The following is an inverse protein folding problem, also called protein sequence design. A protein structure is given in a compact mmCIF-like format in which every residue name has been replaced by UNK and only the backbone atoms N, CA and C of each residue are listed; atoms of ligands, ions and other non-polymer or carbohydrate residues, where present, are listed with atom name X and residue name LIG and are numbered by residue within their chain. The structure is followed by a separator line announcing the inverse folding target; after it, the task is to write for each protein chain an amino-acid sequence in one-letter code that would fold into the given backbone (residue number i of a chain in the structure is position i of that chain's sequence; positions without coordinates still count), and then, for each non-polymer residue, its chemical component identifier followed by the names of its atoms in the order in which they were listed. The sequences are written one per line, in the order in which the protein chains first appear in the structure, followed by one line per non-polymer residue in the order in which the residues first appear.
data_IF_499777268391
#
_entry.id   IF_499777268391
#
_cell.length_a   1.000
_cell.length_b   1.000
_cell.length_c   1.000
_cell.angle_alpha   90.00
_cell.angle_beta   90.00
_cell.angle_gamma   90.00
#
_symmetry.space_group_name_H-M   'P 1'
#
loop_
_entity.id
_entity.type
_entity.pdbx_description
1 polymer ?
#
# COMPACT_ATOMS: atom_id res chain seq x y z
N UNK A 1 -8.13 8.93 -12.60
CA UNK A 1 -7.16 9.14 -13.85
C UNK A 1 -7.09 11.22 -13.63
N UNK A 2 -8.25 11.58 -13.75
CA UNK A 2 -7.98 12.80 -13.80
C UNK A 2 -7.58 13.17 -12.84
N UNK A 3 -7.81 13.09 -11.49
CA UNK A 3 -7.03 13.95 -10.63
C UNK A 3 -5.92 13.80 -10.47
N UNK A 4 -5.00 12.41 -10.99
CA UNK A 4 -3.45 12.00 -11.05
C UNK A 4 -2.83 13.31 -12.13
N UNK A 5 -4.05 13.15 -13.12
CA UNK A 5 -3.97 14.09 -14.44
C UNK A 5 -3.35 15.58 -13.56
N UNK A 6 -4.42 16.48 -12.65
CA UNK A 6 -4.67 17.07 -12.03
C UNK A 6 -2.93 17.41 -11.04
N UNK A 7 -2.79 16.45 -10.43
CA UNK A 7 -1.55 16.19 -9.52
C UNK A 7 -0.25 16.48 -10.84
N UNK A 8 0.35 15.83 -11.69
CA UNK A 8 1.25 16.09 -12.64
C UNK A 8 1.38 17.68 -13.24
N UNK A 9 0.13 18.01 -13.44
CA UNK A 9 -0.07 19.18 -14.04
C UNK A 9 0.49 20.35 -13.01
N UNK A 10 0.03 20.22 -11.71
CA UNK A 10 0.95 21.28 -10.67
C UNK A 10 2.13 20.73 -10.26
N UNK A 11 2.61 19.74 -10.33
CA UNK A 11 4.03 19.22 -9.84
C UNK A 11 5.26 19.45 -11.28
N UNK A 12 4.86 18.97 -12.15
CA UNK A 12 5.83 19.51 -13.25
C UNK A 12 5.91 21.10 -14.45
N UNK A 13 6.35 21.60 -14.79
CA UNK A 13 7.01 23.11 -15.05
C UNK A 13 5.46 22.75 -16.64
N UNK A 14 5.26 23.88 -16.74
CA UNK A 14 3.76 24.22 -17.81
C UNK A 14 4.73 23.90 -19.45
N UNK A 15 4.15 22.89 -19.78
CA UNK A 15 4.83 22.46 -21.09
C UNK A 15 5.13 20.98 -20.94
N UNK A 16 6.00 20.58 -20.30
CA UNK A 16 6.15 18.96 -19.38
C UNK A 16 5.32 18.80 -18.81
N UNK A 17 4.40 19.20 -17.90
CA UNK A 17 3.34 18.87 -17.16
C UNK A 17 1.93 18.43 -18.07
N UNK A 18 1.80 18.72 -19.11
CA UNK A 18 0.73 18.56 -19.86
C UNK A 18 0.92 16.84 -20.71
N UNK A 19 2.40 16.49 -21.84
CA UNK A 19 2.66 15.70 -21.96
C UNK A 19 2.96 14.96 -20.91
N UNK A 20 3.17 14.83 -20.01
CA UNK A 20 3.85 14.16 -18.55
C UNK A 20 2.36 13.60 -17.97
N UNK A 21 1.20 14.63 -17.89
CA UNK A 21 0.08 14.15 -17.28
C UNK A 21 -0.64 13.27 -18.59
N UNK A 22 -1.01 13.68 -19.09
CA UNK A 22 -1.40 12.81 -20.17
C UNK A 22 -0.49 11.04 -20.83
N UNK A 23 0.42 11.22 -20.14
CA UNK A 23 0.90 9.86 -20.22
C UNK A 23 0.48 9.02 -19.07
N UNK A 24 0.96 9.56 -17.69
CA UNK A 24 0.52 9.39 -16.78
C UNK A 24 -0.93 8.89 -16.21
N UNK A 25 -1.61 9.67 -16.85
CA UNK A 25 -3.58 9.11 -17.55
C UNK A 25 -3.64 7.73 -18.06
N UNK A 26 -2.67 8.01 -19.16
CA UNK A 26 -2.87 6.57 -20.19
C UNK A 26 -2.25 5.69 -19.48
N UNK A 27 -1.26 5.69 -18.71
CA UNK A 27 -0.50 4.49 -18.01
C UNK A 27 -1.39 4.42 -17.10
N UNK A 28 -2.19 4.60 -16.00
CA UNK A 28 -3.09 4.87 -14.82
C UNK A 28 -4.18 3.82 -15.80
N UNK A 29 -5.07 4.78 -16.36
CA UNK A 29 -6.42 4.34 -17.15
C UNK A 29 -6.38 3.13 -17.90
N UNK A 30 -4.97 2.56 -18.58
CA UNK A 30 -5.20 1.58 -19.79
C UNK A 30 -4.21 0.21 -18.59
N UNK A 31 -3.81 0.58 -17.13
CA UNK A 31 -3.10 -0.44 -16.74
C UNK A 31 -3.99 -1.54 -16.29
N UNK A 32 -4.41 -3.17 -17.04
CA UNK A 32 -5.04 -4.16 -16.76
C UNK A 32 -5.79 -4.25 -15.26
N UNK A 33 -4.63 -4.66 -14.27
CA UNK A 33 -4.68 -5.09 -13.07
C UNK A 33 -6.10 -3.59 -12.65
N UNK A 34 -5.48 -2.24 -12.97
CA UNK A 34 -6.34 -0.93 -12.13
C UNK A 34 -8.12 -1.20 -13.19
N UNK A 35 -8.25 -1.18 -13.93
CA UNK A 35 -9.33 -1.43 -14.97
C UNK A 35 -9.67 -2.67 -14.06
N UNK A 36 -9.87 -3.92 -13.93
CA UNK A 36 -9.99 -4.81 -13.54
C UNK A 36 -10.54 -3.98 -11.93
N UNK A 37 -9.95 -3.75 -10.97
CA UNK A 37 -9.93 -3.47 -9.80
C UNK A 37 -11.36 -2.87 -9.67
N UNK A 38 -11.73 -1.62 -10.87
CA UNK A 38 -12.51 -0.80 -10.68
C UNK A 38 -14.19 -1.78 -10.98
N UNK A 39 -14.13 -2.72 -11.61
CA UNK A 39 -14.77 -3.48 -11.58
C UNK A 39 -15.38 -4.56 -10.49
N UNK A 40 -14.75 -4.63 -10.00
CA UNK A 40 -14.56 -5.06 -8.51
C UNK A 40 -15.15 -4.52 -7.05
N UNK A 41 -15.93 -5.24 -6.32
CA UNK A 41 -15.66 -3.70 -4.98
C UNK A 41 -14.97 -4.27 -4.03
N UNK A 42 -13.63 -3.81 -4.21
CA UNK A 42 -12.42 -4.20 -3.90
C UNK A 42 -11.71 -3.00 -3.10
N UNK A 43 -10.68 -2.81 -2.54
CA UNK A 43 -10.42 -1.82 -1.04
C UNK A 43 -9.54 -0.77 -2.07
N UNK A 44 -8.62 -1.45 -3.46
CA UNK A 44 -7.70 -1.08 -3.82
C UNK A 44 -8.13 0.69 -4.37
N UNK A 45 -9.41 0.75 -5.54
CA UNK A 45 -9.60 1.90 -5.55
C UNK A 45 -9.71 3.09 -5.11
N UNK A 46 -10.27 2.96 -3.79
CA UNK A 46 -10.14 4.03 -2.41
C UNK A 46 -8.63 4.13 -2.18
N UNK A 47 -8.24 3.16 -1.85
CA UNK A 47 -6.98 3.35 -1.15
C UNK A 47 -6.39 4.02 -1.79
N UNK A 48 -6.06 3.55 -3.59
CA UNK A 48 -5.22 4.75 -4.16
C UNK A 48 -5.61 6.01 -4.30
N UNK A 49 -6.87 6.23 -4.41
CA UNK A 49 -7.48 7.96 -4.42
C UNK A 49 -6.45 8.66 -2.77
N UNK A 50 -7.01 7.91 -1.77
CA UNK A 50 -6.04 8.36 -0.66
C UNK A 50 -4.51 8.88 -0.32
N UNK A 51 -4.28 7.69 -1.06
CA UNK A 51 -2.78 7.51 -1.25
C UNK A 51 -2.33 8.26 -1.98
N UNK A 52 -2.93 8.80 -3.68
CA UNK A 52 -2.54 10.10 -4.32
C UNK A 52 -2.90 11.31 -3.84
N UNK A 53 -3.90 11.78 -2.99
CA UNK A 53 -4.11 12.67 -2.12
C UNK A 53 -3.39 13.14 -1.17
N UNK A 54 -3.00 12.18 -0.42
CA UNK A 54 -2.19 12.27 0.51
C UNK A 54 -0.54 12.89 0.53
N UNK A 55 -0.32 12.03 -0.73
CA UNK A 55 0.76 12.75 -1.76
C UNK A 55 0.87 14.10 -1.80
N UNK A 56 -0.41 14.62 -2.65
CA UNK A 56 -0.45 15.48 -3.45
C UNK A 56 -0.72 16.84 -2.17
N UNK A 57 -0.95 16.27 -0.96
CA UNK A 57 -1.74 17.35 0.06
C UNK A 57 -0.25 17.47 1.11
N UNK A 58 0.96 16.59 0.92
CA UNK A 58 2.48 16.53 1.69
C UNK A 58 2.78 17.67 1.01
N UNK A 59 3.32 17.92 -0.53
CA UNK A 59 3.91 18.33 -1.23
C UNK A 59 3.27 20.06 -1.33
N UNK A 60 2.05 19.99 -0.99
CA UNK A 60 1.16 21.33 -0.92
C UNK A 60 1.70 21.81 0.61
N UNK A 61 1.91 21.18 1.86
CA UNK A 61 1.80 21.31 2.88
C UNK A 61 3.64 21.44 2.85
N UNK A 62 4.30 21.07 2.31
CA UNK A 62 5.91 21.31 2.98
C UNK A 62 6.20 22.97 2.00
N UNK A 63 5.50 23.05 0.70
CA UNK A 63 5.50 24.36 0.10
C UNK A 63 5.02 25.61 0.78
N UNK A 64 4.07 25.10 1.31
CA UNK A 64 3.31 26.33 2.51
C UNK A 64 2.91 25.77 3.72
N UNK A 65 3.72 25.81 4.92
CA UNK A 65 3.12 24.79 5.67
C UNK A 65 1.96 25.84 6.42
N UNK A 66 0.85 24.94 6.78
CA UNK A 66 -0.20 25.43 7.78
C UNK A 66 -1.13 24.40 8.08
N UNK A 67 -1.99 24.84 9.44
CA UNK A 67 -2.48 23.95 10.80
C UNK A 67 -3.65 23.35 9.36
N UNK A 68 -4.49 23.84 8.75
CA UNK A 68 -4.97 23.42 7.25
C UNK A 68 -4.90 22.85 6.66
N UNK A 69 -3.95 22.64 6.27
CA UNK A 69 -3.06 22.04 5.53
C UNK A 69 -2.76 20.26 6.35
N UNK A 70 -2.23 20.49 7.27
CA UNK A 70 -1.61 19.58 8.40
C UNK A 70 -3.03 18.83 8.51
N UNK A 71 -3.93 19.09 8.90
CA UNK A 71 -5.47 18.72 9.21
C UNK A 71 -5.90 17.92 8.52
N UNK A 72 -5.96 18.34 7.55
CA UNK A 72 -6.63 18.00 5.68
C UNK A 72 -5.56 16.71 5.81
N UNK A 73 -4.44 16.86 5.15
CA UNK A 73 -3.58 15.85 5.47
C UNK A 73 -3.51 14.71 6.63
N UNK A 74 -3.55 14.93 7.74
CA UNK A 74 -3.72 14.44 8.51
C UNK A 74 -4.88 13.08 8.64
N UNK A 75 -6.11 13.73 8.03
CA UNK A 75 -7.48 13.09 8.14
C UNK A 75 -7.51 12.11 6.83
N UNK A 76 -7.00 13.02 5.49
CA UNK A 76 -6.88 11.72 4.83
C UNK A 76 -6.32 10.71 4.36
N UNK A 77 -4.91 10.66 5.43
CA UNK A 77 -3.94 9.57 5.96
C UNK A 77 -4.95 8.69 6.69
N UNK A 78 -5.29 9.38 7.52
CA UNK A 78 -6.35 8.59 9.02
C UNK A 78 -7.50 7.76 8.12
N UNK A 79 -8.60 8.72 7.15
CA UNK A 79 -9.53 7.63 6.51
C UNK A 79 -8.73 6.62 5.51
N UNK A 80 -7.67 6.73 4.99
CA UNK A 80 -7.12 5.70 3.88
C UNK A 80 -6.44 4.86 4.95
N UNK A 81 -5.96 5.17 6.15
CA UNK A 81 -5.56 3.79 6.59
C UNK A 81 -6.35 2.67 7.25
N UNK A 82 -7.84 3.76 7.56
CA UNK A 82 -8.93 2.76 7.79
C UNK A 82 -9.28 1.93 7.33
N UNK A 83 -9.16 2.28 5.87
CA UNK A 83 -9.92 1.07 4.37
C UNK A 83 -8.50 0.42 4.50
N UNK A 84 -7.33 0.63 4.16
CA UNK A 84 -5.91 -0.22 3.95
C UNK A 84 -4.96 -0.06 5.56
N UNK A 85 -4.29 -0.87 6.46
CA UNK A 85 -3.91 -0.19 7.18
C UNK A 85 -2.13 0.15 6.65
N UNK A 86 -1.77 0.19 5.31
CA UNK A 86 -0.73 0.04 4.79
C UNK A 86 -0.15 1.78 4.63
N UNK A 87 -1.63 2.53 4.79
CA UNK A 87 -1.39 3.95 4.66
C UNK A 87 -0.74 4.40 6.07
N UNK A 88 -0.74 3.52 7.03
CA UNK A 88 -0.28 4.10 8.30
C UNK A 88 1.75 4.70 8.02
N UNK A 89 2.33 3.85 7.13
CA UNK A 89 3.90 4.26 6.97
C UNK A 89 3.76 5.56 6.38
N UNK A 90 2.69 6.03 5.57
CA UNK A 90 2.85 7.19 5.03
C UNK A 90 2.96 8.43 6.58
N UNK A 91 2.39 7.92 7.46
CA UNK A 91 2.87 8.92 8.72
C UNK A 91 3.49 8.51 9.05
N UNK A 92 4.45 7.70 9.18
CA UNK A 92 6.14 7.49 9.88
C UNK A 92 7.16 8.27 8.75
N UNK A 93 6.71 8.09 7.54
CA UNK A 93 7.33 8.73 6.35
C UNK A 93 7.13 10.47 6.48
N UNK A 94 5.78 11.06 6.59
CA UNK A 94 5.67 12.40 7.37
C UNK A 94 6.37 12.71 8.23
N UNK A 95 6.25 11.89 9.42
CA UNK A 95 6.65 12.67 11.13
C UNK A 95 8.12 13.25 10.81
N UNK A 96 8.74 11.59 9.72
CA UNK A 96 10.18 11.94 9.67
C UNK A 96 10.71 13.45 8.79
N UNK A 97 9.73 13.24 7.74
CA UNK A 97 9.91 14.48 6.82
C UNK A 97 9.90 16.05 7.83
N UNK A 98 8.69 15.89 8.78
CA UNK A 98 8.79 16.78 9.37
C UNK A 98 9.97 17.29 10.21
N UNK A 99 9.74 16.55 11.00
CA UNK A 99 10.96 16.43 11.76
C UNK A 99 12.53 16.67 11.78
N UNK A 100 12.83 16.40 10.13
CA UNK A 100 13.34 16.64 9.24
C UNK A 100 13.85 18.32 9.07
N UNK A 101 12.90 18.82 8.75
CA UNK A 101 12.58 20.39 8.09
C UNK A 101 12.09 21.33 9.12
N UNK A 102 11.76 20.74 10.37
CA UNK A 102 11.35 21.43 11.82
C UNK A 102 10.87 22.88 11.49
N UNK A 103 9.51 23.17 10.17
CA UNK A 103 8.85 24.36 9.91
C UNK A 103 8.55 24.78 11.80
N UNK A 104 8.22 26.64 11.40
CA UNK A 104 7.78 27.05 12.85
C UNK A 104 7.27 26.63 14.00
N UNK A 105 6.28 25.37 13.19
CA UNK A 105 4.83 25.49 14.13
C UNK A 105 4.96 23.67 14.18
N UNK A 106 6.43 23.12 13.96
CA UNK A 106 6.27 21.65 14.07
C UNK A 106 5.46 20.75 15.04
N UNK A 107 5.74 21.39 16.09
CA UNK A 107 4.86 19.99 17.23
C UNK A 107 3.73 20.06 17.13
N UNK A 108 3.09 21.52 16.33
CA UNK A 108 1.47 21.23 16.42
C UNK A 108 1.45 20.34 15.16
N UNK A 109 2.13 20.37 14.54
CA UNK A 109 2.01 19.39 12.81
C UNK A 109 2.16 18.10 13.37
N UNK A 110 2.60 17.70 14.41
CA UNK A 110 3.60 16.53 15.14
C UNK A 110 2.36 15.93 15.50
N UNK A 111 1.37 16.81 16.41
CA UNK A 111 0.39 16.11 17.19
C UNK A 111 -0.42 16.27 16.39
N UNK A 112 -1.27 16.57 15.39
CA UNK A 112 -2.09 16.79 14.56
C UNK A 112 -2.19 14.95 13.55
N UNK A 113 -0.79 15.20 13.27
CA UNK A 113 -0.50 14.33 12.51
C UNK A 113 -0.60 12.51 13.49
N UNK A 114 -0.75 12.88 14.72
CA UNK A 114 -0.60 11.94 15.38
C UNK A 114 -1.93 11.69 15.85
N UNK A 115 -2.87 12.41 16.18
CA UNK A 115 -4.12 12.62 17.00
C UNK A 115 -5.12 12.49 16.18
N UNK A 116 -5.23 12.67 15.02
CA UNK A 116 -6.06 12.97 14.41
C UNK A 116 -6.64 11.37 13.36
N UNK A 117 -5.56 10.89 13.12
CA UNK A 117 -5.66 9.79 12.04
C UNK A 117 -5.96 8.46 13.92
N UNK A 118 -5.08 8.67 14.62
CA UNK A 118 -5.39 7.63 16.13
C UNK A 118 -7.09 7.69 16.28
N UNK A 119 -7.70 9.13 16.40
CA UNK A 119 -9.28 8.96 16.23
C UNK A 119 -9.46 8.39 15.38
N UNK A 120 -9.67 8.38 14.42
CA UNK A 120 -10.10 7.93 13.67
C UNK A 120 -10.17 6.30 13.37
N UNK A 121 -9.03 5.67 13.68
CA UNK A 121 -8.77 4.28 13.82
C UNK A 121 -9.51 3.72 15.21
N UNK A 122 -8.85 4.59 16.01
CA UNK A 122 -9.90 3.93 17.22
C UNK A 122 -10.64 4.16 17.25
N UNK A 123 -12.20 5.05 16.51
CA UNK A 123 -13.26 4.90 15.88
C UNK A 123 -13.91 3.88 15.32
N UNK A 124 -12.52 3.44 14.40
CA UNK A 124 -13.00 2.14 13.50
C UNK A 124 -12.61 0.55 14.10
N UNK A 125 -11.91 0.71 15.29
CA UNK A 125 -11.38 -0.28 16.04
C UNK A 125 -12.83 -0.32 17.08
N UNK A 126 -12.95 0.42 17.80
CA UNK A 126 -14.25 0.83 18.28
C UNK A 126 -15.29 0.09 18.19
N UNK A 127 -15.66 0.48 16.64
CA UNK A 127 -16.54 -0.24 15.76
C UNK A 127 -16.42 -1.21 15.75
N UNK A 128 -15.09 -2.12 15.11
CA UNK A 128 -15.41 -3.93 14.89
C UNK A 128 -15.07 -4.30 16.51
N UNK A 129 -14.94 -3.58 17.58
CA UNK A 129 -15.05 -4.12 18.98
C UNK A 129 -16.50 -4.26 19.18
N UNK A 130 -17.15 -3.80 18.91
CA UNK A 130 -19.16 -4.01 19.11
C UNK A 130 -19.15 -5.11 18.62
N UNK A 131 -18.93 -5.01 16.90
CA UNK A 131 -19.65 -6.18 16.18
C UNK A 131 -18.68 -7.68 16.46
N UNK A 132 -17.46 -7.71 16.84
CA UNK A 132 -16.38 -8.94 16.54
C UNK A 132 -16.09 -9.34 18.43
N UNK A 133 -16.31 -8.26 18.92
CA UNK A 133 -16.15 -8.52 20.64
C UNK A 133 -14.80 -8.54 20.74
N UNK A 134 -13.77 -8.03 19.81
CA UNK A 134 -12.47 -8.15 19.79
C UNK A 134 -11.59 -6.34 19.36
N UNK A 135 -10.79 -6.18 19.82
CA UNK A 135 -10.24 -4.65 19.04
C UNK A 135 -9.26 -5.45 17.93
N UNK A 136 -9.70 -5.20 17.01
CA UNK A 136 -9.11 -5.69 15.60
C UNK A 136 -9.14 -4.33 14.62
N UNK A 137 -7.87 -4.38 14.30
CA UNK A 137 -7.34 -3.23 13.38
C UNK A 137 -7.31 -3.31 12.18
N UNK A 138 -7.17 -4.89 11.45
CA UNK A 138 -7.29 -5.42 9.99
C UNK A 138 -7.65 -6.87 10.22
N UNK A 139 -8.63 -6.73 8.91
CA UNK A 139 -8.92 -8.09 8.70
C UNK A 139 -7.51 -9.24 8.56
N UNK A 140 -6.69 -8.94 8.43
CA UNK A 140 -5.32 -9.52 7.93
C UNK A 140 -4.80 -10.11 9.45
N UNK A 141 -4.59 -10.45 9.87
CA UNK A 141 -4.75 -11.79 10.95
C UNK A 141 -3.15 -12.97 10.99
N UNK A 142 -3.88 -13.77 12.35
CA UNK A 142 -2.66 -14.73 12.23
C UNK A 142 -3.19 -15.88 10.97
N UNK A 143 -4.24 -16.26 11.03
CA UNK A 143 -4.38 -16.39 9.91
C UNK A 143 -3.87 -16.81 8.50
N UNK A 144 -4.04 -15.18 7.87
CA UNK A 144 -3.27 -14.71 7.00
C UNK A 144 -1.78 -15.30 7.25
N UNK A 145 -1.14 -14.59 8.31
CA UNK A 145 0.12 -14.90 8.48
C UNK A 145 0.54 -16.61 8.56
N UNK A 146 -0.13 -17.18 9.15
CA UNK A 146 0.22 -19.03 9.07
C UNK A 146 -0.19 -19.40 7.45
N UNK A 147 -0.95 -18.83 6.70
CA UNK A 147 -1.06 -19.36 5.44
C UNK A 147 0.47 -18.84 4.41
N UNK A 148 0.45 -17.59 4.75
CA UNK A 148 1.87 -17.64 4.09
C UNK A 148 2.89 -17.89 4.65
N UNK A 149 2.98 -17.97 5.96
CA UNK A 149 4.31 -18.60 6.63
C UNK A 149 4.22 -20.06 7.67
N UNK A 150 4.15 -20.83 6.62
CA UNK A 150 4.33 -22.61 6.87
C UNK A 150 5.51 -22.95 6.28
N UNK A 151 5.76 -24.33 6.71
CA UNK A 151 6.60 -25.19 6.17
C UNK A 151 6.11 -24.96 4.50
N UNK A 152 5.07 -25.50 4.46
CA UNK A 152 4.24 -25.88 2.87
C UNK A 152 3.99 -24.76 1.89
N UNK A 153 4.19 -23.41 2.41
CA UNK A 153 4.35 -22.05 1.56
C UNK A 153 4.88 -22.07 0.59
N UNK A 154 4.66 -21.77 -0.38
CA UNK A 154 5.02 -21.37 -1.74
C UNK A 154 5.30 -20.44 -2.56
N UNK A 155 5.05 -19.37 -1.30
CA UNK A 155 5.07 -18.04 -1.21
C UNK A 155 3.98 -17.12 -2.43
N UNK A 156 2.93 -17.85 -2.18
CA UNK A 156 1.01 -17.67 -2.75
C UNK A 156 0.35 -17.62 -1.57
N UNK A 157 -0.51 -17.26 -1.55
CA UNK A 157 -1.55 -17.45 -0.55
C UNK A 157 -2.84 -17.99 -1.07
N UNK A 158 -1.93 -19.65 -0.52
CA UNK A 158 -3.11 -20.74 -0.93
C UNK A 158 -2.47 -21.39 0.62
N UNK A 159 -4.12 -21.80 1.64
CA UNK A 159 -3.44 -22.41 2.55
C UNK A 159 -3.76 -24.09 2.39
N UNK A 160 -2.44 -24.12 3.42
CA UNK A 160 -2.43 -25.65 3.71
C UNK A 160 -3.79 -26.72 3.61
N UNK A 161 -3.71 -28.22 3.48
CA UNK A 161 -4.66 -28.90 3.84
C UNK A 161 -4.92 -28.92 5.42
N UNK A 162 -4.31 -28.68 6.62
CA UNK A 162 -4.25 -28.70 7.94
C UNK A 162 -4.71 -27.34 8.22
N UNK A 163 -4.26 -26.04 7.22
CA UNK A 163 -5.09 -24.54 8.30
C UNK A 163 -6.48 -24.91 7.44
N UNK A 164 -6.91 -25.37 5.92
CA UNK A 164 -8.52 -25.11 5.69
C UNK A 164 -9.02 -25.90 6.92
N UNK A 165 -8.65 -27.15 7.39
CA UNK A 165 -9.40 -28.34 7.92
C UNK A 165 -9.90 -28.07 9.50
N UNK A 166 -8.55 -26.41 10.13
CA UNK A 166 -8.75 -25.98 11.53
C UNK A 166 -9.65 -24.80 10.80
N UNK A 167 -10.04 -23.90 10.21
CA UNK A 167 -11.07 -23.35 9.83
C UNK A 167 -12.32 -23.81 9.74
N UNK A 168 -12.33 -24.92 8.66
CA UNK A 168 -13.54 -25.53 9.05
C UNK A 168 -14.49 -25.70 10.24
N UNK A 169 -13.64 -26.68 11.42
CA UNK A 169 -13.83 -26.91 12.54
C UNK A 169 -13.96 -26.05 13.53
N UNK A 170 -12.69 -25.15 13.64
CA UNK A 170 -13.11 -23.48 14.84
C UNK A 170 -13.10 -22.66 14.43
N UNK A 171 -13.47 -22.28 13.22
CA UNK A 171 -13.51 -20.87 12.70
C UNK A 171 -12.74 -19.85 13.03
N UNK A 172 -13.42 -18.45 12.20
CA UNK A 172 -12.10 -17.47 12.07
C UNK A 172 -11.73 -17.23 13.98
N UNK A 173 -11.81 -17.52 14.78
CA UNK A 173 -11.63 -16.64 15.93
C UNK A 173 -10.36 -17.60 16.20
N UNK A 174 -10.17 -19.04 16.43
CA UNK A 174 -9.52 -19.85 16.99
C UNK A 174 -8.17 -19.99 16.07
N UNK A 175 -8.60 -19.84 15.18
CA UNK A 175 -7.62 -19.92 13.86
C UNK A 175 -6.21 -18.69 13.67
N UNK A 176 -6.72 -17.65 14.24
CA UNK A 176 -6.43 -16.33 13.79
C UNK A 176 -5.01 -16.29 15.34
N UNK A 177 -5.69 -17.05 16.70
CA UNK A 177 -5.07 -17.05 17.92
C UNK A 177 -4.14 -18.17 17.36
N UNK A 178 -4.86 -19.46 16.96
CA UNK A 178 -3.30 -20.71 16.53
C UNK A 178 -2.44 -20.10 15.06
N UNK A 179 -2.89 -19.62 14.36
CA UNK A 179 -1.78 -18.91 13.67
C UNK A 179 -0.66 -18.03 13.76
N UNK A 180 -0.82 -17.47 14.83
CA UNK A 180 0.39 -16.60 15.54
C UNK A 180 1.14 -17.77 16.22
N UNK A 181 0.87 -18.56 16.78
CA UNK A 181 1.44 -19.24 17.58
C UNK A 181 2.24 -20.15 16.80
N UNK A 182 1.82 -20.70 15.92
CA UNK A 182 2.38 -21.54 14.75
C UNK A 182 3.65 -20.74 13.78
N UNK A 183 3.21 -19.57 13.43
CA UNK A 183 4.03 -18.32 12.30
C UNK A 183 5.60 -18.40 13.61
N UNK A 184 5.10 -18.15 14.72
CA UNK A 184 6.26 -17.82 15.46
C UNK A 184 7.21 -19.58 15.54
N UNK A 185 6.25 -20.57 16.00
CA UNK A 185 7.03 -21.79 15.65
C UNK A 185 7.79 -21.82 14.56
N UNK A 186 7.14 -21.88 13.42
CA UNK A 186 8.05 -21.94 11.97
C UNK A 186 9.01 -21.18 12.19
N UNK A 187 9.07 -19.74 12.84
CA UNK A 187 10.49 -18.67 12.29
C UNK A 187 11.24 -19.47 13.47
N UNK A 188 10.73 -20.12 14.61
CA UNK A 188 11.86 -20.59 15.45
C UNK A 188 12.48 -21.87 15.07
N UNK A 189 12.04 -22.47 14.53
CA UNK A 189 12.09 -24.02 14.23
C UNK A 189 13.24 -24.20 13.04
N UNK A 190 12.62 -23.34 11.78
CA UNK A 190 12.83 -22.95 11.08
C UNK A 190 13.52 -21.82 10.11
N UNK A 191 14.30 -21.57 10.43
CA UNK A 191 14.85 -19.50 10.49
C UNK A 191 15.18 -19.64 8.87
N UNK A 192 15.63 -20.63 8.69
CA UNK A 192 16.57 -20.38 7.08
C UNK A 192 15.65 -20.99 6.26
N UNK A 193 15.09 -21.66 6.53
CA UNK A 193 13.05 -21.55 5.52
C UNK A 193 12.15 -20.56 5.22
N UNK A 194 12.04 -19.53 6.60
CA UNK A 194 11.51 -18.81 6.80
C UNK A 194 12.21 -17.31 5.94
N UNK A 195 13.38 -17.29 5.70
CA UNK A 195 13.96 -16.39 5.19
C UNK A 195 14.17 -16.80 3.28
N UNK A 196 14.08 -17.85 3.13
CA UNK A 196 14.11 -18.44 2.13
C UNK A 196 12.62 -18.02 1.20
N UNK A 197 11.70 -18.33 2.23
CA UNK A 197 10.58 -18.07 2.22
C UNK A 197 10.20 -16.42 1.93
N UNK A 198 10.58 -15.79 2.67
CA UNK A 198 10.74 -14.26 2.45
C UNK A 198 11.22 -13.70 0.84
N UNK A 199 12.51 -14.37 0.80
CA UNK A 199 13.02 -14.11 -0.91
C UNK A 199 12.55 -14.25 -2.01
N UNK A 200 11.67 -15.72 -1.46
CA UNK A 200 10.46 -15.98 -3.09
C UNK A 200 9.53 -14.99 -2.94
N UNK A 201 8.86 -14.48 -1.97
CA UNK A 201 7.67 -13.84 -1.86
C UNK A 201 8.14 -12.67 -2.54
N UNK A 202 9.08 -12.40 -2.23
CA UNK A 202 10.07 -10.43 -2.79
C UNK A 202 9.96 -11.11 -4.05
N UNK A 203 10.69 -12.01 -4.94
CA UNK A 203 10.69 -12.08 -6.27
C UNK A 203 9.67 -12.72 -6.42
N UNK A 204 8.37 -13.08 -6.69
CA UNK A 204 7.39 -12.69 -6.74
C UNK A 204 6.71 -11.90 -6.72
N UNK A 205 6.34 -10.81 -5.75
CA UNK A 205 6.32 -9.53 -5.55
C UNK A 205 6.87 -8.97 -6.24
N UNK A 206 8.43 -9.25 -7.17
CA UNK A 206 8.95 -7.80 -7.87
C UNK A 206 8.57 -8.13 -9.44
N UNK A 207 8.29 -10.22 -9.60
CA UNK A 207 8.23 -10.61 -10.71
C UNK A 207 7.04 -9.38 -11.83
N UNK A 208 7.65 -9.10 -13.31
CA UNK A 208 6.33 -8.12 -14.03
C UNK A 208 5.77 -9.30 -14.60
N UNK A 209 5.84 -10.53 -14.59
CA UNK A 209 4.49 -10.99 -15.11
C UNK A 209 4.20 -11.98 -13.49
N UNK A 210 3.20 -11.49 -13.01
CA UNK A 210 1.89 -12.14 -12.08
C UNK A 210 0.68 -12.65 -12.63
N UNK A 211 0.20 -13.94 -12.13
CA UNK A 211 -0.80 -14.29 -12.44
C UNK A 211 -1.88 -13.85 -11.39
N UNK A 212 -2.24 -12.56 -11.82
CA UNK A 212 -3.03 -12.05 -10.40
C UNK A 212 -4.37 -13.20 -9.87
N UNK A 213 -4.72 -13.41 -8.74
CA UNK A 213 -5.67 -14.73 -8.37
C UNK A 213 -6.90 -13.99 -8.96
N UNK A 214 -7.39 -12.89 -9.51
CA UNK A 214 -8.65 -12.75 -9.98
C UNK A 214 -9.23 -12.86 -11.00
N UNK A 215 -8.33 -13.07 -12.46
CA UNK A 215 -8.49 -13.75 -13.77
C UNK A 215 -9.51 -15.09 -13.39
N UNK A 216 -10.11 -15.29 -12.56
CA UNK A 216 -10.95 -16.66 -12.76
C UNK A 216 -12.05 -16.70 -13.64
N UNK A 217 -12.08 -15.41 -13.80
CA UNK A 217 -13.46 -15.74 -15.01
C UNK A 217 -12.90 -15.68 -16.48
N UNK A 218 -11.55 -14.85 -16.48
CA UNK A 218 -10.83 -14.92 -18.07
C UNK A 218 -10.34 -16.29 -18.78
N UNK A 219 -11.26 -16.14 -20.09
CA UNK A 219 -10.67 -17.33 -20.68
C UNK A 219 -8.85 -17.83 -21.06
N UNK A 220 -8.45 -18.85 -21.52
CA UNK A 220 -6.78 -18.98 -21.30
C UNK A 220 -6.16 -17.84 -22.26
N UNK A 221 -6.78 -17.48 -23.38
CA UNK A 221 -6.38 -15.97 -24.05
C UNK A 221 -6.51 -15.20 -23.37
N UNK A 222 -7.49 -14.80 -23.06
CA UNK A 222 -7.50 -13.34 -21.94
C UNK A 222 -6.51 -13.24 -20.84
N UNK A 223 -6.84 -14.43 -20.52
CA UNK A 223 -5.38 -14.99 -19.26
C UNK A 223 -3.81 -14.40 -19.37
N UNK A 224 -3.71 -14.89 -21.31
CA UNK A 224 -2.34 -14.32 -21.52
C UNK A 224 -1.70 -13.16 -22.35
N UNK A 225 -3.06 -12.70 -22.34
CA UNK A 225 -2.88 -11.37 -23.19
C UNK A 225 -2.99 -10.10 -22.06
N UNK A 226 -4.24 -10.47 -21.18
CA UNK A 226 -3.75 -9.74 -20.24
C UNK A 226 -2.53 -9.51 -19.09
N UNK A 227 -1.97 -10.68 -18.73
CA UNK A 227 -0.93 -11.48 -18.19
C UNK A 227 0.42 -10.38 -18.63
N UNK A 228 0.63 -10.50 -20.58
CA UNK A 228 1.60 -9.99 -21.26
C UNK A 228 1.73 -8.93 -21.21
N UNK A 229 0.13 -7.64 -21.03
CA UNK A 229 -0.03 -6.26 -21.26
C UNK A 229 0.79 -5.82 -19.70
N UNK A 230 -0.44 -6.58 -18.47
CA UNK A 230 0.16 -6.22 -16.90
C UNK A 230 1.82 -6.60 -16.87
N UNK A 231 2.55 -7.60 -17.50
CA UNK A 231 3.93 -7.41 -17.45
C UNK A 231 4.67 -6.34 -18.47
N UNK A 232 4.16 -6.12 -19.57
CA UNK A 232 4.85 -4.56 -19.75
C UNK A 232 4.37 -3.23 -19.17
N UNK A 233 3.39 -2.73 -18.91
CA UNK A 233 2.85 -1.97 -17.77
C UNK A 233 3.72 -1.75 -16.72
N UNK A 234 3.88 -3.00 -16.00
CA UNK A 234 4.76 -3.49 -14.85
C UNK A 234 6.36 -3.01 -15.31
N UNK A 235 6.70 -3.21 -16.26
CA UNK A 235 8.47 -3.15 -16.75
C UNK A 235 8.08 -1.56 -17.05
N UNK A 236 7.46 -1.11 -17.34
CA UNK A 236 7.86 0.44 -17.78
C UNK A 236 7.70 1.18 -16.56
N UNK A 237 6.57 0.90 -15.90
CA UNK A 237 6.53 1.48 -14.32
C UNK A 237 8.12 0.92 -13.57
N UNK A 238 8.86 -0.16 -13.68
CA UNK A 238 10.27 -0.32 -13.18
C UNK A 238 10.95 0.74 -14.11
N UNK A 239 11.01 0.72 -15.34
CA UNK A 239 11.86 1.49 -15.66
C UNK A 239 11.93 3.01 -15.34
N UNK A 240 10.53 3.37 -15.30
CA UNK A 240 10.36 5.12 -14.69
C UNK A 240 10.82 5.06 -13.30
N UNK A 241 10.09 4.22 -12.56
CA UNK A 241 10.75 4.01 -11.19
C UNK A 241 12.12 4.14 -10.44
N UNK A 242 12.80 3.22 -11.32
CA UNK A 242 14.30 3.29 -11.23
C UNK A 242 15.04 4.46 -11.56
N UNK A 243 14.67 5.02 -12.85
CA UNK A 243 15.35 6.20 -13.51
C UNK A 243 14.76 7.11 -13.07
N UNK A 244 14.07 7.51 -12.47
CA UNK A 244 13.49 8.51 -11.75
C UNK A 244 14.58 8.35 -10.01
N UNK A 245 14.89 7.04 -9.80
CA UNK A 245 15.67 7.12 -8.62
C UNK A 245 16.82 7.13 -8.45
N UNK A 246 17.04 6.86 -9.89
CA UNK A 246 18.50 7.06 -10.12
C UNK A 246 18.85 8.57 -10.40
N UNK A 247 18.20 9.29 -10.80
CA UNK A 247 18.38 10.85 -11.33
C UNK A 247 18.49 11.49 -9.70
N UNK A 248 17.43 10.94 -9.16
CA UNK A 248 17.34 11.69 -7.44
C UNK A 248 18.85 11.20 -6.52
N UNK A 249 19.29 10.25 -6.82
CA UNK A 249 20.21 9.74 -6.30
C UNK A 249 22.14 10.49 -6.75
N UNK A 250 21.54 10.81 -8.32
CA UNK A 250 22.58 11.84 -9.01
C UNK A 250 22.54 12.78 -8.48
N UNK A 251 21.63 13.02 -8.46
CA UNK A 251 20.98 14.74 -8.02
C UNK A 251 21.63 15.03 -6.73
N UNK A 252 23.19 14.71 -6.49
CA UNK A 252 23.43 15.47 -4.59
C UNK A 252 22.15 16.49 -3.88
N UNK A 253 21.76 17.35 -4.86
CA UNK A 253 20.98 18.48 -3.87
C UNK A 253 19.62 17.80 -3.96
N UNK A 254 19.30 17.05 -4.58
CA UNK A 254 17.58 16.58 -4.35
C UNK A 254 17.09 16.72 -3.00
N UNK A 255 17.54 16.00 -2.12
CA UNK A 255 16.93 16.13 -0.59
C UNK A 255 17.02 17.45 -0.42
N UNK A 256 17.79 18.06 0.18
CA UNK A 256 17.93 19.33 0.11
C UNK A 256 17.00 19.89 -1.13
N UNK A 257 16.54 20.20 -2.08
CA UNK A 257 15.65 21.17 -2.87
C UNK A 257 14.22 20.83 -2.26
N UNK A 258 13.70 19.29 -1.78
CA UNK A 258 12.28 18.90 -1.12
C UNK A 258 12.14 19.90 -0.03
N UNK A 259 13.48 20.23 0.83
CA UNK A 259 13.59 20.69 2.27
C UNK A 259 13.60 21.80 2.06
N UNK A 260 14.37 22.63 1.07
CA UNK A 260 13.71 24.20 1.14
C UNK A 260 12.50 24.72 0.73
#
# INVERSE_FOLDING_TARGET
SLFLFFICLKIFERGVSEKIGLLAVGLYGFWPDLVESTAMLVTEPPFLFFAVLGIYLVIKFFKEPGIKKAFFLSLIIGLGASIRPTLVVFILIFVILLLLRKPEKWPVYLLLFIIIPAIILCAFMYRNYLQHGRFVFTTAGGYDLWVGNNINANGEFEPSQEIREYFKEYGFRQIDKKGISEVKKFIFEHPFHFLKLQLVKTSKYFSLIRPTGWWSHLNKVETALTLELSGLFGAIAFIFGISGAWKIIKEKNFLPKLLV
#
